data_IF_844578380022
#
_entry.id   IF_844578380022
#
_cell.length_a   1.000
_cell.length_b   1.000
_cell.length_c   1.000
_cell.angle_alpha   90.00
_cell.angle_beta   90.00
_cell.angle_gamma   90.00
#
_symmetry.space_group_name_H-M   'P 1'
#
loop_
_entity.id
_entity.type
_entity.pdbx_description
1 polymer ?
#
# COMPACT_ATOMS: atom_id res chain seq x y z
N UNK A 1 7.19 22.87 9.39
CA UNK A 1 5.88 22.33 8.90
C UNK A 1 5.75 20.94 8.52
N UNK A 2 5.46 20.40 9.92
CA UNK A 2 5.40 18.93 10.05
C UNK A 2 3.66 18.19 9.05
N UNK A 3 3.86 17.92 7.90
CA UNK A 3 2.92 17.18 7.36
C UNK A 3 2.87 16.09 6.94
N UNK A 4 3.51 15.29 8.16
CA UNK A 4 3.77 13.80 7.90
C UNK A 4 2.90 12.77 8.50
N UNK A 5 2.17 12.93 8.91
CA UNK A 5 1.10 12.39 10.14
C UNK A 5 -0.21 11.63 9.57
N UNK A 6 -0.62 12.83 8.42
CA UNK A 6 -2.11 11.91 8.21
C UNK A 6 -2.13 11.53 6.58
N UNK A 7 -2.51 10.27 5.97
CA UNK A 7 -3.12 9.96 4.86
C UNK A 7 -3.41 11.28 4.08
N UNK A 8 -3.02 11.62 3.05
CA UNK A 8 -3.41 12.32 1.97
C UNK A 8 -4.92 12.10 1.60
N UNK A 9 -5.53 10.75 1.86
CA UNK A 9 -6.71 10.55 1.54
C UNK A 9 -7.37 10.26 3.24
N UNK A 10 -7.88 11.40 3.67
CA UNK A 10 -8.34 11.08 5.44
C UNK A 10 -9.35 10.39 5.50
N UNK A 11 -10.33 10.05 4.49
CA UNK A 11 -11.50 8.70 4.32
C UNK A 11 -11.01 7.06 4.34
N UNK A 12 -9.67 6.92 4.17
CA UNK A 12 -9.05 6.15 4.21
C UNK A 12 -8.28 5.64 5.63
N UNK A 13 -8.52 4.36 5.54
CA UNK A 13 -7.30 3.95 6.65
C UNK A 13 -6.01 3.83 6.65
N UNK A 14 -5.13 4.24 7.21
CA UNK A 14 -3.63 3.92 7.54
C UNK A 14 -3.60 2.19 7.63
N UNK A 15 -2.73 1.92 7.06
CA UNK A 15 -2.11 0.51 7.35
C UNK A 15 -1.32 -0.07 7.18
N UNK A 16 -0.45 -0.86 7.63
CA UNK A 16 1.00 -1.24 7.73
C UNK A 16 1.04 -2.28 6.82
N UNK A 17 1.93 -1.84 5.85
CA UNK A 17 2.29 -2.26 4.64
C UNK A 17 4.01 -3.63 5.68
N UNK A 18 4.40 -4.53 5.32
CA UNK A 18 5.33 -5.46 5.00
C UNK A 18 5.45 -5.67 3.91
N UNK A 19 6.79 -5.84 3.27
CA UNK A 19 7.44 -5.66 2.21
C UNK A 19 8.71 -6.65 2.30
N UNK A 20 8.70 -7.67 1.81
CA UNK A 20 9.53 -9.13 1.96
C UNK A 20 10.11 -9.12 0.61
N UNK A 21 11.74 -8.57 0.80
CA UNK A 21 12.12 -8.70 -0.75
C UNK A 21 13.90 -9.25 -0.48
N UNK A 22 14.02 -10.52 -1.50
CA UNK A 22 15.13 -11.22 -0.83
C UNK A 22 15.74 -11.45 0.25
N UNK A 23 14.34 -11.74 1.36
CA UNK A 23 14.65 -12.05 2.84
C UNK A 23 14.86 -11.19 3.81
N UNK A 24 14.70 -9.24 2.77
CA UNK A 24 14.36 -8.10 4.15
C UNK A 24 13.22 -7.95 4.10
N UNK A 25 12.92 -7.85 5.37
CA UNK A 25 11.60 -6.93 5.61
C UNK A 25 11.50 -6.13 6.07
N UNK A 26 11.04 -4.63 5.43
CA UNK A 26 10.64 -3.48 5.38
C UNK A 26 9.07 -3.47 5.61
N UNK A 27 9.01 -2.09 6.67
CA UNK A 27 7.30 -1.95 7.17
C UNK A 27 7.26 -0.30 6.44
N UNK A 28 6.09 -0.02 6.03
CA UNK A 28 5.48 1.21 5.66
C UNK A 28 4.24 1.32 6.06
N UNK A 29 3.77 2.81 6.74
CA UNK A 29 2.46 2.63 6.34
C UNK A 29 1.75 3.74 5.05
N UNK A 30 1.06 3.28 5.25
CA UNK A 30 0.23 3.87 3.84
C UNK A 30 -1.56 3.39 3.90
N UNK A 31 -2.35 4.82 2.87
CA UNK A 31 -3.14 4.63 2.47
C UNK A 31 -3.25 3.30 1.60
N UNK A 32 -5.04 2.41 2.08
CA UNK A 32 -5.55 1.32 1.48
C UNK A 32 -5.42 1.36 -0.17
N UNK A 33 -5.40 2.53 -0.61
CA UNK A 33 -5.62 2.38 -2.10
C UNK A 33 -3.91 2.53 -2.57
N UNK A 34 -2.89 3.00 -1.80
CA UNK A 34 -1.90 3.34 -2.09
C UNK A 34 -0.73 2.38 -1.94
N UNK A 35 -1.21 1.43 -1.03
CA UNK A 35 -1.01 -0.18 -0.66
C UNK A 35 -1.19 -1.05 -1.52
N UNK A 36 -2.56 -0.70 -2.13
CA UNK A 36 -2.89 -1.83 -3.09
C UNK A 36 -2.01 -1.71 -4.64
N UNK A 37 -2.18 -0.94 -5.18
CA UNK A 37 -1.31 0.16 -5.91
C UNK A 37 0.24 -0.65 -5.72
N UNK A 38 0.45 -0.66 -4.54
CA UNK A 38 2.02 -0.81 -4.57
C UNK A 38 2.53 -2.24 -4.66
N UNK A 39 1.46 -2.89 -4.12
CA UNK A 39 1.54 -4.30 -4.20
C UNK A 39 0.83 -4.93 -6.11
N UNK A 40 0.42 -4.52 -6.76
CA UNK A 40 0.05 -4.67 -7.81
C UNK A 40 1.73 -4.26 -8.51
N UNK A 41 1.85 -3.21 -8.34
CA UNK A 41 3.21 -3.50 -9.35
C UNK A 41 4.67 -3.68 -9.14
N UNK A 42 4.67 -4.13 -7.52
CA UNK A 42 5.76 -4.94 -7.43
C UNK A 42 5.29 -6.27 -7.39
N UNK A 43 4.34 -6.89 -7.61
CA UNK A 43 3.99 -8.40 -8.37
C UNK A 43 4.42 -8.44 -9.58
N UNK A 44 3.56 -7.04 -10.75
CA UNK A 44 4.31 -7.49 -12.09
C UNK A 44 5.68 -6.92 -12.30
N UNK A 45 6.51 -6.60 -11.23
CA UNK A 45 7.88 -6.43 -11.84
C UNK A 45 8.51 -7.35 -11.26
N UNK A 46 8.42 -7.74 -9.74
CA UNK A 46 9.22 -8.62 -9.27
C UNK A 46 8.83 -9.78 -8.68
N UNK A 47 8.93 -11.11 -8.11
CA UNK A 47 8.55 -11.89 -7.41
C UNK A 47 9.48 -11.83 -5.96
N UNK A 48 7.89 -11.19 -4.71
CA UNK A 48 8.48 -11.12 -3.42
C UNK A 48 7.19 -11.38 -2.75
N UNK A 49 7.43 -11.27 -1.32
CA UNK A 49 6.38 -11.24 -0.24
C UNK A 49 5.74 -9.94 0.11
N UNK A 50 4.58 -9.72 -0.27
CA UNK A 50 3.82 -8.61 0.43
C UNK A 50 2.77 -8.94 1.21
N UNK A 51 2.41 -8.63 2.76
CA UNK A 51 1.88 -8.68 3.48
C UNK A 51 1.11 -7.27 3.79
N UNK A 52 -0.37 -7.04 3.87
CA UNK A 52 -0.88 -6.06 4.28
C UNK A 52 -1.83 -6.60 5.81
N UNK A 53 -1.41 -5.55 6.76
CA UNK A 53 -1.63 -5.69 8.29
C UNK A 53 -2.73 -4.42 8.44
N UNK A 54 -3.91 -4.64 9.06
CA UNK A 54 -4.64 -3.44 10.24
C UNK A 54 -3.77 -3.30 11.25
N UNK A 55 -3.29 -2.17 11.14
CA UNK A 55 -2.68 -1.57 12.87
C UNK A 55 -1.61 -0.08 12.88
N UNK A 56 -1.28 -0.31 13.86
CA UNK A 56 -0.46 1.04 14.19
C UNK A 56 0.69 1.50 13.24
N UNK A 57 0.15 2.64 12.71
CA UNK A 57 1.47 3.15 11.85
C UNK A 57 2.37 4.28 11.84
N UNK A 58 1.95 4.87 13.12
CA UNK A 58 2.64 5.81 14.14
C UNK A 58 4.84 5.04 14.13
N UNK A 59 5.41 6.51 13.25
CA UNK A 59 6.86 6.58 12.91
C UNK A 59 7.52 5.20 12.14
N UNK A 60 6.06 4.77 11.40
CA UNK A 60 6.54 4.26 9.63
C UNK A 60 7.24 5.34 8.53
N UNK A 61 7.51 5.48 7.86
CA UNK A 61 7.54 5.74 6.67
C UNK A 61 6.76 5.71 6.11
N UNK A 62 6.03 6.87 4.80
CA UNK A 62 5.01 6.59 4.01
C UNK A 62 5.78 6.16 3.01
N UNK A 63 4.24 5.60 1.82
CA UNK A 63 5.00 4.96 0.32
C UNK A 63 5.08 5.95 -0.51
N UNK A 64 6.53 6.52 -1.16
CA UNK A 64 6.30 7.92 -2.01
C UNK A 64 4.82 7.57 -2.99
N UNK A 65 4.33 6.46 -2.68
CA UNK A 65 3.12 6.45 -4.26
C UNK A 65 2.32 7.45 -3.64
N UNK A 66 1.72 7.47 -2.38
CA UNK A 66 0.70 7.89 -1.63
C UNK A 66 0.72 9.88 -2.18
N UNK A 67 1.38 10.22 -2.70
CA UNK A 67 1.58 11.79 -3.17
C UNK A 67 0.74 11.90 -4.19
N UNK A 68 0.92 10.69 -5.53
CA UNK A 68 0.59 10.57 -6.77
C UNK A 68 -0.69 9.75 -6.76
N UNK A 69 -1.27 9.21 -5.74
CA UNK A 69 -2.69 8.46 -5.77
C UNK A 69 -3.55 9.58 -6.60
N UNK A 70 -3.95 10.01 -7.10
CA UNK A 70 -5.08 10.69 -7.64
C UNK A 70 -6.43 10.33 -6.71
N UNK A 71 -6.63 11.65 -5.76
CA UNK A 71 -8.05 11.53 -4.79
C UNK A 71 -9.14 11.00 -5.61
N UNK A 72 -9.29 9.80 -5.66
CA UNK A 72 -10.73 9.08 -5.81
C UNK A 72 -10.66 8.02 -6.90
N UNK A 73 -9.09 7.47 -7.09
CA UNK A 73 -8.94 6.14 -7.75
C UNK A 73 -9.85 5.23 -7.37
N UNK A 74 -10.71 4.61 -7.91
CA UNK A 74 -11.79 3.25 -7.91
C UNK A 74 -10.93 2.41 -8.05
N UNK A 75 -10.31 1.49 -7.61
CA UNK A 75 -10.03 0.70 -7.72
C UNK A 75 -10.63 -0.67 -8.40
N UNK A 76 -10.70 -0.62 -9.82
CA UNK A 76 -11.70 -2.01 -10.37
C UNK A 76 -10.70 -3.23 -10.10
N UNK A 77 -10.97 -3.97 -8.71
CA UNK A 77 -10.39 -5.19 -8.83
C UNK A 77 -10.90 -5.80 -9.92
N UNK A 78 -10.79 -6.01 -10.98
CA UNK A 78 -11.64 -7.10 -12.10
C UNK A 78 -11.76 -8.25 -11.20
N UNK A 79 -12.47 -8.89 -10.78
CA UNK A 79 -13.01 -10.59 -11.03
C UNK A 79 -13.13 -11.33 -11.91
N UNK A 80 -12.34 -11.79 -11.99
CA UNK A 80 -12.61 -13.16 -13.26
C UNK A 80 -11.27 -13.69 -13.14
N UNK A 81 -10.85 -15.03 -12.16
CA UNK A 81 -11.15 -16.21 -12.21
C UNK A 81 -12.11 -17.36 -11.88
N UNK A 82 -12.60 -17.22 -12.77
CA UNK A 82 -13.43 -18.51 -13.34
C UNK A 82 -12.61 -20.01 -13.62
N UNK A 83 -13.09 -20.57 -12.83
CA UNK A 83 -11.80 -22.19 -12.86
C UNK A 83 -12.98 -22.98 -14.05
N UNK A 84 -12.13 -23.19 -14.69
CA UNK A 84 -12.66 -24.61 -15.55
C UNK A 84 -11.55 -25.49 -15.77
#
# INVERSE_FOLDING_TARGET
MNNGGRSPCPDEPDIRLSVELSGVRIYFAACLTAALVFVCDVAARRPGTVAVYPGHCAGLPRLPNERRAPRGAAIHIGGGMTPK
#
